data_IF_085566752059
#
_entry.id   IF_085566752059
#
_cell.length_a   1.000
_cell.length_b   1.000
_cell.length_c   1.000
_cell.angle_alpha   90.00
_cell.angle_beta   90.00
_cell.angle_gamma   90.00
#
_symmetry.space_group_name_H-M   'P 1'
#
loop_
_entity.id
_entity.type
_entity.pdbx_description
1 polymer ?
#
# COMPACT_ATOMS: atom_id res chain seq x y z
N UNK A 1 23.81 16.16 17.32
CA UNK A 1 24.18 14.85 16.50
C UNK A 1 23.30 14.23 17.60
N UNK A 2 22.42 12.92 17.05
CA UNK A 2 22.32 12.20 17.59
C UNK A 2 20.39 11.88 17.83
N UNK A 3 19.82 11.41 16.99
CA UNK A 3 18.93 10.74 17.01
C UNK A 3 18.07 10.36 15.50
N UNK A 4 19.03 10.40 14.44
CA UNK A 4 18.27 9.04 13.45
C UNK A 4 18.49 7.74 13.32
N UNK A 5 18.50 7.57 14.30
CA UNK A 5 19.91 6.08 14.80
C UNK A 5 18.72 4.93 15.34
N UNK A 6 17.46 5.26 16.08
CA UNK A 6 16.96 4.07 16.68
C UNK A 6 15.54 3.46 15.34
N UNK A 7 14.98 4.34 14.50
CA UNK A 7 13.64 3.80 13.61
C UNK A 7 14.40 2.24 13.03
N UNK A 8 15.69 2.58 12.71
CA UNK A 8 15.76 1.19 11.50
C UNK A 8 16.13 0.31 12.35
N UNK A 9 15.89 -0.08 13.75
CA UNK A 9 16.84 -1.24 14.31
C UNK A 9 15.90 -2.57 14.41
N UNK A 10 14.48 -2.36 14.32
CA UNK A 10 13.64 -3.33 14.29
C UNK A 10 12.53 -4.07 13.36
N UNK A 11 12.68 -3.38 12.09
CA UNK A 11 12.10 -3.69 10.27
C UNK A 11 12.82 -5.12 10.43
N UNK A 12 12.11 -5.95 9.52
CA UNK A 12 12.50 -7.47 9.03
C UNK A 12 12.84 -7.03 7.90
N UNK A 13 13.64 -8.52 7.85
CA UNK A 13 14.25 -8.25 5.98
C UNK A 13 13.01 -7.93 4.84
N UNK A 14 11.83 -8.39 5.12
CA UNK A 14 10.83 -7.65 4.21
C UNK A 14 10.68 -6.74 4.52
N UNK A 15 10.25 -5.88 5.43
CA UNK A 15 10.16 -4.52 6.17
C UNK A 15 11.23 -2.90 5.44
N UNK A 16 12.73 -4.06 5.66
CA UNK A 16 13.89 -3.02 5.20
C UNK A 16 13.44 -3.05 3.59
N UNK A 17 13.16 -4.33 2.86
CA UNK A 17 12.80 -4.49 1.30
C UNK A 17 11.97 -3.39 0.93
N UNK A 18 10.99 -3.29 1.74
CA UNK A 18 9.80 -2.62 1.28
C UNK A 18 10.10 -1.13 1.50
N UNK A 19 10.70 -0.55 2.49
CA UNK A 19 11.12 0.91 2.58
C UNK A 19 11.91 1.06 1.92
N UNK A 20 12.86 0.71 1.38
CA UNK A 20 14.51 0.88 0.20
C UNK A 20 13.19 0.91 -1.05
N UNK A 21 12.57 -0.09 -1.31
CA UNK A 21 11.71 0.38 -2.48
C UNK A 21 11.08 1.56 -2.21
N UNK A 22 10.35 1.88 -1.42
CA UNK A 22 9.49 3.31 -1.45
C UNK A 22 10.32 4.55 -1.59
N UNK A 23 11.84 4.10 -0.98
CA UNK A 23 12.58 5.29 -1.40
C UNK A 23 13.33 5.61 -2.80
N UNK A 24 12.90 5.07 -3.82
CA UNK A 24 12.93 4.68 -4.97
C UNK A 24 12.42 5.98 -5.87
N UNK A 25 12.56 6.76 -6.80
CA UNK A 25 11.89 7.51 -7.45
C UNK A 25 10.70 7.00 -8.49
N UNK A 26 10.29 5.83 -8.60
CA UNK A 26 9.19 5.23 -8.89
C UNK A 26 8.52 3.89 -7.91
N UNK A 27 8.00 4.06 -6.68
CA UNK A 27 7.91 3.54 -5.69
C UNK A 27 6.87 2.52 -5.82
N UNK A 28 5.86 2.67 -6.69
CA UNK A 28 4.82 1.68 -7.05
C UNK A 28 5.81 0.27 -7.86
N UNK A 29 6.36 0.80 -9.23
CA UNK A 29 7.63 0.13 -9.97
C UNK A 29 8.54 -0.93 -9.16
N UNK A 30 8.97 -0.11 -8.53
CA UNK A 30 10.27 -0.77 -7.35
C UNK A 30 9.25 -2.10 -6.24
N UNK A 31 8.10 -1.43 -5.55
CA UNK A 31 7.30 -2.08 -4.64
C UNK A 31 7.04 -3.67 -5.61
N UNK A 32 6.65 -3.38 -6.82
CA UNK A 32 6.27 -4.67 -7.96
C UNK A 32 7.20 -5.67 -8.11
N UNK A 33 8.35 -5.55 -8.41
CA UNK A 33 9.91 -6.29 -8.07
C UNK A 33 9.91 -7.09 -7.43
N UNK A 34 8.95 -6.55 -6.16
CA UNK A 34 9.21 -7.46 -4.82
C UNK A 34 8.42 -8.87 -5.07
N UNK A 35 7.56 -8.88 -6.10
CA UNK A 35 6.42 -9.98 -6.76
C UNK A 35 7.13 -11.80 -6.47
N UNK A 36 8.31 -11.96 -6.24
CA UNK A 36 9.00 -12.94 -6.79
C UNK A 36 9.40 -13.47 -4.49
N UNK A 37 9.54 -12.58 -3.75
CA UNK A 37 9.23 -12.44 -2.44
C UNK A 37 7.98 -12.94 -1.64
N UNK A 38 7.78 -13.85 -1.30
CA UNK A 38 6.38 -14.19 -0.97
C UNK A 38 6.07 -13.19 0.77
N UNK A 39 7.57 -13.30 1.65
CA UNK A 39 7.33 -11.91 2.66
C UNK A 39 7.13 -10.98 2.40
N UNK A 40 7.62 -10.47 1.41
CA UNK A 40 7.63 -8.63 0.88
C UNK A 40 5.83 -8.94 0.61
N UNK A 41 5.47 -10.08 -0.22
CA UNK A 41 3.85 -9.84 -1.04
C UNK A 41 3.18 -9.84 0.46
N UNK A 42 3.08 -10.46 1.61
CA UNK A 42 2.86 -10.78 2.58
C UNK A 42 2.68 -9.42 3.55
N UNK A 43 3.55 -8.75 3.69
CA UNK A 43 4.07 -7.24 4.02
C UNK A 43 3.14 -6.26 3.56
N UNK A 44 3.32 -6.50 2.15
CA UNK A 44 2.66 -5.20 1.49
C UNK A 44 1.14 -5.43 1.26
N UNK A 45 0.58 -6.24 1.64
CA UNK A 45 -0.76 -6.49 1.76
C UNK A 45 -1.55 -6.41 2.91
N UNK A 46 -0.87 -6.45 4.17
CA UNK A 46 -1.40 -6.02 5.45
C UNK A 46 -0.77 -4.48 5.53
N UNK A 47 0.48 -4.21 5.03
CA UNK A 47 0.95 -2.48 4.81
C UNK A 47 -0.56 -1.79 4.23
N UNK A 48 -1.13 -2.24 2.94
CA UNK A 48 -2.06 -1.68 2.29
C UNK A 48 -3.39 -1.72 3.02
N UNK A 49 -3.72 -3.17 3.84
CA UNK A 49 -4.71 -3.00 5.05
C UNK A 49 -4.65 -1.83 6.08
N UNK A 50 -3.53 -1.38 6.70
CA UNK A 50 -3.21 -0.67 7.58
C UNK A 50 -3.42 0.33 6.94
N UNK A 51 -2.68 1.35 5.90
CA UNK A 51 -2.91 2.32 5.44
C UNK A 51 -4.57 2.98 4.93
N UNK A 52 -5.04 1.79 4.49
CA UNK A 52 -6.20 1.87 3.97
C UNK A 52 -7.32 2.29 4.64
N UNK A 53 -7.55 1.52 6.12
CA UNK A 53 -8.13 1.61 6.72
C UNK A 53 -7.64 2.77 7.86
N UNK A 54 -6.57 3.21 8.34
CA UNK A 54 -6.45 4.30 8.93
C UNK A 54 -6.85 5.39 7.80
N UNK A 55 -6.88 5.23 6.52
CA UNK A 55 -7.49 6.46 5.65
C UNK A 55 -9.06 6.44 5.37
N UNK A 56 -9.64 5.42 4.99
CA UNK A 56 -11.19 5.74 4.41
C UNK A 56 -12.30 4.61 5.86
N UNK A 57 -11.58 4.27 6.67
CA UNK A 57 -12.59 3.40 7.57
C UNK A 57 -13.68 5.02 7.78
N UNK A 58 -15.06 4.66 7.96
CA UNK A 58 -16.08 5.21 7.90
C UNK A 58 -16.41 6.62 7.50
N UNK A 59 -15.72 6.80 6.51
CA UNK A 59 -15.58 7.88 5.17
C UNK A 59 -16.69 7.21 4.34
N UNK A 60 -16.58 8.56 3.47
CA UNK A 60 -18.07 8.52 2.28
C UNK A 60 -17.65 7.15 1.06
N UNK A 61 -18.25 6.53 0.48
CA UNK A 61 -17.17 6.00 -0.92
C UNK A 61 -17.30 6.59 -1.99
N UNK A 62 -17.69 8.10 -1.95
CA UNK A 62 -17.37 9.29 -3.32
C UNK A 62 -15.66 9.38 -2.72
N UNK A 63 -15.37 9.19 -1.33
CA UNK A 63 -13.87 9.66 -1.15
C UNK A 63 -12.91 8.63 -1.85
N UNK A 64 -13.28 7.37 -1.96
CA UNK A 64 -12.35 6.47 -2.50
C UNK A 64 -12.16 6.51 -4.26
N UNK A 65 -13.58 7.20 -4.66
CA UNK A 65 -13.41 7.04 -5.87
C UNK A 65 -12.47 8.15 -6.30
N UNK A 66 -12.67 9.28 -5.62
CA UNK A 66 -12.07 10.77 -6.12
C UNK A 66 -10.62 10.33 -5.47
N UNK A 67 -10.31 10.00 -4.87
CA UNK A 67 -8.98 8.99 -4.37
C UNK A 67 -8.23 8.02 -5.55
N UNK A 68 -8.72 7.12 -6.17
CA UNK A 68 -8.82 6.61 -7.20
C UNK A 68 -8.23 7.19 -8.57
N UNK A 69 -9.11 8.16 -8.37
CA UNK A 69 -9.31 8.58 -9.85
C UNK A 69 -7.44 10.03 -9.63
N UNK A 70 -7.34 10.65 -8.71
CA UNK A 70 -5.96 11.51 -8.79
C UNK A 70 -4.82 10.53 -9.05
N UNK A 71 -5.20 8.70 -7.94
CA UNK A 71 -3.74 8.21 -8.18
C UNK A 71 -3.52 7.65 -9.15
N UNK A 72 -4.68 7.21 -10.22
CA UNK A 72 -4.61 6.47 -11.29
C UNK A 72 -4.13 7.77 -12.41
N UNK A 73 -4.32 9.44 -12.11
CA UNK A 73 -3.76 10.37 -12.91
C UNK A 73 -2.55 10.41 -12.54
N UNK A 74 -2.11 10.23 -11.29
CA UNK A 74 -0.20 10.60 -11.05
C UNK A 74 0.21 9.28 -11.86
N UNK A 75 -0.34 8.26 -11.88
CA UNK A 75 0.63 6.78 -12.43
C UNK A 75 0.70 7.11 -13.98
N UNK A 76 -0.34 8.29 -14.47
CA UNK A 76 -0.46 8.12 -16.03
C UNK A 76 -1.05 7.07 -16.41
N UNK A 77 -2.27 6.39 -15.98
CA UNK A 77 -3.29 5.39 -16.39
C UNK A 77 -4.53 5.45 -15.95
N UNK A 78 -5.18 5.13 -17.43
CA UNK A 78 -7.14 5.42 -17.54
C UNK A 78 -7.55 6.01 -16.15
N UNK A 79 -8.23 6.89 -15.96
CA UNK A 79 -8.87 7.07 -14.74
C UNK A 79 -10.58 6.65 -14.37
N UNK A 80 -10.80 5.59 -15.27
CA UNK A 80 -12.13 5.37 -15.71
C UNK A 80 -12.27 3.73 -16.19
N UNK A 81 -13.30 3.46 -16.40
CA UNK A 81 -13.59 1.83 -16.83
C UNK A 81 -13.17 0.65 -15.81
N UNK A 82 -12.67 -0.02 -16.29
CA UNK A 82 -12.11 -1.31 -15.73
C UNK A 82 -10.64 -1.15 -14.52
N UNK A 83 -10.40 -0.82 -14.85
CA UNK A 83 -9.00 -0.46 -14.02
C UNK A 83 -9.87 0.06 -12.41
N UNK A 84 -10.49 2.14 -12.87
CA UNK A 84 -10.49 2.36 -11.96
C UNK A 84 -11.61 1.75 -10.97
N UNK A 85 -12.61 0.78 -11.58
CA UNK A 85 -13.71 -0.15 -10.63
C UNK A 85 -12.47 -0.77 -10.21
N UNK A 86 -11.74 -1.81 -10.69
CA UNK A 86 -10.81 -2.98 -9.63
C UNK A 86 -9.87 -2.04 -8.85
N UNK A 87 -9.26 -0.74 -8.59
CA UNK A 87 -8.47 -0.27 -7.81
C UNK A 87 -9.55 0.26 -6.79
N UNK A 88 -10.64 0.67 -6.88
CA UNK A 88 -12.13 0.99 -6.23
C UNK A 88 -12.47 -0.08 -5.22
N UNK A 89 -12.74 -1.26 -6.07
CA UNK A 89 -12.95 -2.73 -5.41
C UNK A 89 -11.78 -3.28 -4.54
N UNK A 90 -10.28 -2.84 -4.71
CA UNK A 90 -9.46 -3.44 -4.08
C UNK A 90 -9.53 -2.22 -2.76
N UNK A 91 -9.57 -1.12 -2.69
CA UNK A 91 -9.34 -0.42 -1.18
C UNK A 91 -10.76 -0.51 -0.78
N UNK A 92 -11.87 -0.76 -1.07
CA UNK A 92 -13.39 -1.08 -0.36
C UNK A 92 -12.86 -2.23 0.25
N UNK A 93 -12.12 -3.61 -0.54
CA UNK A 93 -12.55 -4.90 0.27
C UNK A 93 -11.64 -4.49 1.40
N UNK A 94 -10.73 -3.53 1.33
CA UNK A 94 -10.12 -3.99 2.61
C UNK A 94 -10.33 -2.77 4.25
N UNK A 95 -11.64 -1.97 3.87
CA UNK A 95 -12.51 -1.38 4.48
C UNK A 95 -13.47 -2.05 5.07
N UNK A 96 -14.32 -2.97 4.80
CA UNK A 96 -15.07 -4.10 5.09
C UNK A 96 -16.21 -4.49 3.96
N UNK A 97 -15.46 -4.24 2.52
CA UNK A 97 -16.61 -5.04 1.79
C UNK A 97 -15.70 -6.40 0.67
N UNK A 98 -15.50 -7.04 1.27
CA UNK A 98 -14.64 -8.42 0.62
C UNK A 98 -15.05 -8.84 -0.97
N UNK A 99 -16.12 -8.85 -0.87
CA UNK A 99 -17.02 -9.57 -2.49
C UNK A 99 -16.48 -8.35 -2.96
N UNK A 100 -15.93 -7.69 -2.84
CA UNK A 100 -15.83 -6.47 -4.72
C UNK A 100 -14.84 -6.85 -5.00
N UNK A 101 -13.61 -7.66 -4.35
CA UNK A 101 -12.55 -7.70 -4.97
C UNK A 101 -12.60 -9.18 -5.25
N UNK A 102 -13.42 -9.77 -5.34
CA UNK A 102 -13.34 -11.47 -5.22
C UNK A 102 -13.42 -11.73 -6.47
N UNK A 103 -13.28 -10.96 -8.04
CA UNK A 103 -13.17 -11.93 -9.07
C UNK A 103 -12.21 -10.57 -9.67
N UNK A 104 -11.04 -10.01 -8.93
CA UNK A 104 -10.08 -9.56 -9.45
C UNK A 104 -8.97 -10.79 -9.53
N UNK A 105 -7.78 -11.09 -10.22
CA UNK A 105 -6.96 -11.56 -10.31
C UNK A 105 -5.97 -11.39 -9.01
N UNK A 106 -5.14 -12.50 -8.88
CA UNK A 106 -4.47 -12.09 -7.27
C UNK A 106 -3.11 -11.07 -8.15
N UNK A 107 -2.60 -11.44 -9.27
CA UNK A 107 -1.24 -10.00 -9.87
C UNK A 107 -2.31 -8.72 -9.74
N UNK A 108 -3.02 -8.82 -10.84
CA UNK A 108 -3.73 -7.66 -10.42
C UNK A 108 -4.11 -6.83 -9.48
N UNK A 109 -4.37 -7.64 -8.27
CA UNK A 109 -4.92 -6.93 -6.71
C UNK A 109 -3.28 -6.94 -6.29
N UNK A 110 -2.35 -7.32 -6.43
CA UNK A 110 -0.71 -7.26 -6.36
C UNK A 110 -0.26 -5.38 -6.74
N UNK A 111 -0.50 -5.36 -8.20
CA UNK A 111 -0.24 -4.61 -8.55
C UNK A 111 -1.00 -3.33 -7.96
N UNK A 112 -2.18 -3.10 -7.79
CA UNK A 112 -3.34 -2.23 -7.11
C UNK A 112 -2.59 -1.92 -6.36
N UNK A 113 -2.23 -2.99 -4.98
CA UNK A 113 -1.76 -2.59 -4.04
C UNK A 113 -0.49 -1.97 -4.44
N UNK A 114 0.65 -2.10 -4.77
CA UNK A 114 1.91 -1.57 -5.11
C UNK A 114 1.36 -0.17 -5.64
N UNK A 115 0.48 0.66 -6.18
CA UNK A 115 -0.48 1.97 -6.94
C UNK A 115 -0.47 2.53 -5.04
N UNK A 116 -1.37 2.38 -4.18
CA UNK A 116 -1.79 2.77 -3.32
C UNK A 116 -0.35 2.64 -2.23
N UNK A 117 -0.10 2.06 -2.12
CA UNK A 117 1.01 1.74 -0.85
C UNK A 117 2.25 2.58 -1.94
N UNK A 118 2.78 2.80 -3.03
CA UNK A 118 3.71 3.86 -2.95
C UNK A 118 3.27 5.17 -3.37
N UNK A 119 1.99 5.70 -3.77
CA UNK A 119 1.18 6.89 -3.43
C UNK A 119 1.71 7.37 -1.91
N UNK A 120 1.60 6.48 -0.89
CA UNK A 120 2.08 6.86 0.66
C UNK A 120 3.13 8.15 0.62
N UNK A 121 4.30 8.01 -0.30
CA UNK A 121 5.69 8.45 -0.70
C UNK A 121 5.12 9.72 -1.23
N UNK A 122 4.54 9.62 -2.29
CA UNK A 122 3.93 10.92 -3.34
C UNK A 122 3.64 12.10 -2.67
N UNK A 123 4.51 13.14 -3.15
CA UNK A 123 4.40 14.48 -2.57
C UNK A 123 3.57 14.99 -2.14
N UNK A 124 3.04 15.58 -0.76
CA UNK A 124 4.26 15.98 0.13
C UNK A 124 4.39 14.49 0.88
N UNK A 125 4.04 13.43 0.80
CA UNK A 125 4.75 12.38 1.42
C UNK A 125 4.15 12.31 2.66
N UNK A 126 4.03 11.18 3.51
CA UNK A 126 3.82 10.65 4.55
C UNK A 126 5.33 11.16 5.23
N UNK A 127 5.56 11.55 6.03
CA UNK A 127 6.73 11.83 6.98
C UNK A 127 7.55 10.38 7.62
N UNK A 128 8.78 9.89 7.05
CA UNK A 128 9.54 8.79 7.54
C UNK A 128 9.55 7.91 8.47
N UNK A 129 9.17 8.84 9.68
CA UNK A 129 9.02 7.94 10.75
C UNK A 129 7.28 7.19 10.61
N UNK A 130 6.74 8.04 10.26
CA UNK A 130 5.49 7.37 10.31
C UNK A 130 5.04 6.35 9.02
N UNK A 131 5.82 6.58 8.16
CA UNK A 131 6.15 5.83 7.26
C UNK A 131 6.69 4.39 7.50
N UNK A 132 7.85 4.71 8.53
CA UNK A 132 8.11 3.30 9.62
C UNK A 132 7.02 2.86 10.78
N UNK A 133 6.28 3.56 11.12
CA UNK A 133 5.36 2.80 12.15
C UNK A 133 4.19 2.46 11.56
N UNK A 134 3.55 2.40 10.31
CA UNK A 134 2.68 1.86 9.40
C UNK A 134 3.97 0.24 9.20
N UNK A 135 4.81 0.43 8.75
CA UNK A 135 5.55 -1.27 7.92
C UNK A 135 5.31 -1.83 9.32
N UNK A 136 5.72 -1.18 10.53
CA UNK A 136 6.11 -2.17 12.41
C UNK A 136 4.55 -2.44 11.85
N UNK A 137 3.89 -1.89 12.07
CA UNK A 137 1.85 -2.10 12.37
C UNK A 137 1.82 -3.49 11.59
N UNK A 138 2.33 -3.43 10.03
CA UNK A 138 2.05 -4.49 9.12
C UNK A 138 2.49 -5.52 9.68
N UNK A 139 4.04 -5.28 10.04
CA UNK A 139 5.00 -6.82 10.40
C UNK A 139 4.04 -7.42 11.69
N UNK A 140 3.77 -6.72 12.33
CA UNK A 140 3.00 -7.02 13.49
C UNK A 140 1.53 -7.85 13.05
N UNK A 141 0.62 -7.62 12.03
CA UNK A 141 0.16 -8.44 11.68
C UNK A 141 0.17 -9.60 10.97
N UNK A 142 1.20 -9.52 10.28
CA UNK A 142 2.14 -10.69 9.44
C UNK A 142 2.01 -11.97 10.51
N UNK A 143 2.97 -11.22 12.16
CA UNK A 143 3.16 -12.65 12.63
C UNK A 143 1.98 -12.93 13.16
N UNK A 144 1.02 -12.25 13.36
CA UNK A 144 0.03 -13.03 14.15
C UNK A 144 -0.51 -13.59 13.14
N UNK A 145 -1.03 -13.47 12.08
CA UNK A 145 -1.48 -14.23 11.09
C UNK A 145 -0.80 -15.65 10.47
N UNK A 146 0.42 -15.78 11.09
CA UNK A 146 1.24 -16.81 10.10
C UNK A 146 1.22 -18.00 11.57
#
# INVERSE_FOLDING_TARGET
>A
MGQNGTLVKTATAAGRNVLEALEQEHPARSLSRLSDSPGAVRLLRELFTVAVRRSFVGRDPRDVTGYVRDLLEYQSLPTDGALAREAEAVIRSAVGEPDLAYRIPDLRRFELICYVVGDLVRPPGIPPAHLADLVEQAEHRVERSS
#
